data_IF_014723342936
#
_entry.id   IF_014723342936
#
_cell.length_a   1.000
_cell.length_b   1.000
_cell.length_c   1.000
_cell.angle_alpha   90.00
_cell.angle_beta   90.00
_cell.angle_gamma   90.00
#
_symmetry.space_group_name_H-M   'P 1'
#
loop_
_entity.id
_entity.type
_entity.pdbx_description
1 polymer ?
#
# COMPACT_ATOMS: atom_id res chain seq x y z
N UNK A 1 -3.32 16.24 2.53
CA UNK A 1 -2.48 15.11 2.66
C UNK A 1 -2.36 14.28 4.16
N UNK A 2 -2.77 13.01 4.02
CA UNK A 2 -3.19 11.96 4.99
C UNK A 2 -1.86 10.74 5.13
N UNK A 3 -1.80 10.38 6.06
CA UNK A 3 -1.17 8.90 6.28
C UNK A 3 -2.10 7.98 6.19
N UNK A 4 -2.02 6.55 6.02
CA UNK A 4 -2.57 5.56 5.36
C UNK A 4 -3.60 4.89 6.45
N UNK A 5 -2.87 5.20 7.77
CA UNK A 5 -3.33 4.48 8.89
C UNK A 5 -4.62 5.58 8.92
N UNK A 6 -5.22 6.97 8.70
CA UNK A 6 -5.98 7.24 8.80
C UNK A 6 -6.87 7.65 7.48
N UNK A 7 -7.83 6.31 7.26
CA UNK A 7 -8.29 6.38 6.08
C UNK A 7 -9.74 7.04 5.97
N UNK A 8 -10.29 7.54 7.10
CA UNK A 8 -11.25 8.31 7.41
C UNK A 8 -11.03 10.06 6.97
N UNK A 9 -9.85 10.61 7.08
CA UNK A 9 -9.33 11.78 6.62
C UNK A 9 -9.33 12.00 4.95
N UNK A 10 -9.31 10.91 4.20
CA UNK A 10 -9.78 10.68 2.76
C UNK A 10 -11.36 11.25 3.06
N UNK A 11 -12.58 10.11 3.29
CA UNK A 11 -13.00 9.87 3.67
C UNK A 11 -14.23 12.35 3.87
N UNK A 12 -13.61 12.54 4.60
CA UNK A 12 -13.83 13.92 4.94
C UNK A 12 -13.35 15.03 4.26
N UNK A 13 -12.10 15.22 3.40
CA UNK A 13 -11.88 15.61 2.02
C UNK A 13 -13.09 15.52 1.16
N UNK A 14 -12.88 14.33 0.95
CA UNK A 14 -13.99 13.84 -0.15
C UNK A 14 -15.88 14.52 0.02
N UNK A 15 -15.75 14.71 1.52
CA UNK A 15 -16.84 15.39 1.77
C UNK A 15 -17.59 16.99 1.46
N UNK A 16 -16.21 17.31 1.37
CA UNK A 16 -15.60 18.93 1.47
C UNK A 16 -15.66 19.33 0.33
N UNK A 17 -15.02 18.37 -1.02
CA UNK A 17 -14.76 18.68 -2.39
C UNK A 17 -12.73 19.33 -2.27
N UNK A 18 -12.57 18.46 -0.73
CA UNK A 18 -10.93 19.14 -0.85
C UNK A 18 -10.16 17.92 -1.18
N UNK A 19 -9.54 18.11 -2.17
CA UNK A 19 -8.11 17.00 -2.94
C UNK A 19 -7.30 16.48 -1.76
N UNK A 20 -7.30 15.06 -1.49
CA UNK A 20 -6.78 14.34 -0.83
C UNK A 20 -5.82 13.56 -1.59
N UNK A 21 -4.62 13.79 -0.85
CA UNK A 21 -3.21 13.09 -1.53
C UNK A 21 -2.68 12.30 0.00
N UNK A 22 -2.60 10.86 -0.71
CA UNK A 22 -2.26 10.04 0.72
C UNK A 22 -0.58 10.04 0.39
N UNK A 23 -0.17 10.20 1.75
CA UNK A 23 1.39 9.71 2.47
C UNK A 23 1.28 8.89 2.88
N UNK A 24 1.90 8.11 2.28
CA UNK A 24 2.78 6.86 2.34
C UNK A 24 4.64 6.59 3.56
N UNK A 25 4.20 6.66 5.01
CA UNK A 25 5.14 6.49 5.39
C UNK A 25 6.33 5.65 5.72
N UNK A 26 5.56 4.26 4.97
CA UNK A 26 6.13 2.77 4.94
C UNK A 26 7.02 3.12 3.28
N UNK A 27 8.00 2.00 2.94
CA UNK A 27 8.77 2.03 1.68
C UNK A 27 7.78 1.38 0.50
N UNK A 28 8.17 2.04 -0.23
CA UNK A 28 7.30 1.08 -1.73
C UNK A 28 7.62 -0.23 -1.94
N UNK A 29 8.51 -0.79 -1.51
CA UNK A 29 9.25 -2.64 -1.54
C UNK A 29 7.15 -2.78 -0.88
N UNK A 30 7.28 -2.45 0.57
CA UNK A 30 6.48 -2.75 1.36
C UNK A 30 5.06 -2.76 0.90
N UNK A 31 4.53 -1.33 0.81
CA UNK A 31 3.23 -0.76 0.13
C UNK A 31 2.66 -1.59 -1.03
N UNK A 32 3.94 -2.24 -1.95
CA UNK A 32 3.46 -2.67 -3.63
C UNK A 32 3.68 -3.56 -2.94
N UNK A 33 4.61 -4.78 -2.16
CA UNK A 33 4.25 -6.24 -1.75
C UNK A 33 3.41 -6.59 -1.30
N UNK A 34 2.45 -5.93 0.01
CA UNK A 34 1.27 -5.86 0.20
C UNK A 34 -0.32 -5.42 -0.39
N UNK A 35 0.24 -4.71 -0.86
CA UNK A 35 -0.99 -4.49 -2.11
C UNK A 35 -1.11 -4.92 -3.01
N UNK A 36 -0.24 -5.84 -3.44
CA UNK A 36 -0.14 -7.47 -4.63
C UNK A 36 -0.64 -7.97 -3.93
N UNK A 37 -0.04 -8.63 -3.17
CA UNK A 37 -0.62 -9.78 -2.24
C UNK A 37 -2.47 -9.67 -2.07
N UNK A 38 -2.51 -8.63 -1.67
CA UNK A 38 -4.18 -8.08 -1.35
C UNK A 38 -5.10 -8.32 -3.07
N UNK A 39 -4.37 -7.82 -3.67
CA UNK A 39 -5.48 -7.65 -5.30
C UNK A 39 -5.05 -9.12 -5.96
N UNK A 40 -3.69 -10.06 -6.03
CA UNK A 40 -3.32 -10.83 -6.94
C UNK A 40 -3.07 -12.09 -5.77
N UNK A 41 -4.21 -12.65 -5.22
CA UNK A 41 -4.12 -13.96 -4.21
C UNK A 41 -3.42 -15.21 -5.07
N UNK A 42 -2.56 -15.85 -3.93
CA UNK A 42 -1.87 -17.05 -4.38
C UNK A 42 -0.69 -16.43 -5.92
N UNK A 43 -0.72 -15.50 -6.30
CA UNK A 43 0.62 -14.65 -7.46
C UNK A 43 1.43 -14.46 -6.60
N UNK A 44 3.17 -15.21 -7.04
CA UNK A 44 4.02 -14.38 -6.56
C UNK A 44 4.06 -12.66 -6.76
N UNK A 45 5.03 -11.81 -5.83
CA UNK A 45 5.37 -10.42 -6.39
C UNK A 45 6.73 -10.65 -7.60
N UNK A 46 6.48 -9.86 -8.47
CA UNK A 46 7.39 -9.81 -9.56
C UNK A 46 8.60 -9.28 -9.44
N UNK A 47 9.09 -9.54 -8.39
CA UNK A 47 10.63 -9.16 -7.75
C UNK A 47 10.74 -10.32 -6.87
N UNK A 48 11.48 -11.09 -7.38
CA UNK A 48 11.91 -12.10 -6.58
C UNK A 48 12.90 -11.77 -5.11
N UNK A 49 13.60 -11.24 -5.41
CA UNK A 49 14.14 -10.42 -3.95
C UNK A 49 13.49 -9.90 -3.40
N UNK A 50 12.28 -9.69 -3.54
CA UNK A 50 11.17 -9.32 -2.14
C UNK A 50 10.02 -10.98 -1.72
N UNK A 51 11.08 -11.14 -1.00
CA UNK A 51 10.08 -13.00 -0.47
C UNK A 51 9.65 -12.94 0.76
N UNK A 52 8.46 -13.54 0.65
CA UNK A 52 8.50 -13.80 2.15
C UNK A 52 8.28 -15.29 2.16
N UNK A 53 8.98 -15.75 3.37
CA UNK A 53 9.18 -17.20 3.97
C UNK A 53 7.14 -17.62 4.00
N UNK A 54 7.21 -18.96 3.51
CA UNK A 54 5.21 -19.34 3.57
C UNK A 54 4.85 -18.92 5.02
N UNK A 55 5.97 -19.11 5.96
CA UNK A 55 4.97 -19.06 7.31
C UNK A 55 4.80 -17.67 7.69
N UNK A 56 5.37 -16.64 6.94
CA UNK A 56 5.76 -15.33 7.17
C UNK A 56 4.37 -14.41 6.33
N UNK A 57 4.24 -14.86 5.11
CA UNK A 57 3.02 -15.28 4.37
C UNK A 57 1.91 -15.11 4.66
N UNK A 58 1.82 -16.94 5.25
CA UNK A 58 0.10 -16.78 6.15
C UNK A 58 0.22 -16.39 7.52
N UNK A 59 1.49 -15.86 7.68
CA UNK A 59 0.75 -14.94 9.56
C UNK A 59 0.71 -13.37 9.02
N UNK A 60 0.97 -12.79 7.45
CA UNK A 60 0.53 -11.33 6.99
C UNK A 60 -0.85 -11.50 6.67
N UNK A 61 -1.17 -12.68 5.85
CA UNK A 61 -2.60 -12.86 5.20
C UNK A 61 -3.58 -13.72 6.12
N UNK A 62 -3.79 -13.68 7.01
CA UNK A 62 -4.34 -13.84 8.58
C UNK A 62 -4.42 -12.44 9.58
N UNK A 63 -3.40 -11.99 9.75
CA UNK A 63 -3.03 -10.09 10.03
C UNK A 63 -4.27 -9.65 9.32
N UNK A 64 -4.58 -9.54 7.44
CA UNK A 64 -5.11 -9.10 7.09
C UNK A 64 -6.31 -9.54 7.32
N UNK A 65 -6.79 -10.94 7.25
CA UNK A 65 -8.23 -11.07 6.97
C UNK A 65 -9.04 -10.99 8.15
N UNK A 66 -8.94 -11.05 9.06
CA UNK A 66 -9.13 -10.48 10.64
C UNK A 66 -9.72 -9.15 10.59
N UNK A 67 -9.20 -8.34 9.34
CA UNK A 67 -10.01 -6.82 9.29
C UNK A 67 -10.32 -6.38 8.52
N UNK A 68 -11.23 -7.06 7.53
CA UNK A 68 -12.16 -7.15 6.52
C UNK A 68 -12.51 -5.34 6.01
N UNK A 69 -13.16 -5.32 7.45
CA UNK A 69 -13.71 -3.70 7.51
C UNK A 69 -12.77 -2.62 7.23
N UNK A 70 -11.37 -2.54 8.08
CA UNK A 70 -10.68 -1.61 7.30
C UNK A 70 -9.68 -1.93 6.53
N UNK A 71 -10.19 -2.90 5.15
CA UNK A 71 -9.47 -3.41 3.95
C UNK A 71 -10.12 -2.18 3.07
N UNK A 72 -11.26 -2.23 3.36
CA UNK A 72 -12.71 -1.81 2.28
C UNK A 72 -12.01 -0.33 2.40
N UNK A 73 -12.60 -0.15 3.64
CA UNK A 73 -11.64 1.48 4.34
C UNK A 73 -9.77 1.95 3.70
N UNK A 74 -9.39 1.34 3.63
CA UNK A 74 -8.14 1.31 3.01
C UNK A 74 -8.22 1.76 1.33
N UNK A 75 -8.70 0.56 0.79
CA UNK A 75 -8.86 0.40 -0.76
C UNK A 75 -9.82 1.99 -0.87
N UNK A 76 -11.13 2.14 -0.67
CA UNK A 76 -11.85 2.95 -0.72
C UNK A 76 -10.84 5.10 -0.28
N UNK A 77 -10.23 4.92 0.81
CA UNK A 77 -8.83 5.87 1.05
C UNK A 77 -8.41 5.79 -0.48
N UNK A 78 -7.58 5.37 -0.59
CA UNK A 78 -6.26 5.02 -2.23
C UNK A 78 -7.35 5.37 -3.21
N UNK A 79 -8.74 5.21 -3.48
CA UNK A 79 -9.22 5.64 -4.61
C UNK A 79 -10.10 6.70 -4.44
N UNK A 80 -10.09 7.60 -3.37
CA UNK A 80 -10.17 8.72 -3.05
C UNK A 80 -9.13 9.67 -2.94
N UNK A 81 -7.70 9.66 -3.22
CA UNK A 81 -6.66 9.85 -3.53
C UNK A 81 -6.73 10.51 -4.99
N UNK A 82 -6.13 11.32 -4.71
CA UNK A 82 -5.81 12.22 -5.90
C UNK A 82 -5.05 12.08 -7.19
N UNK A 83 -5.25 10.37 -7.61
CA UNK A 83 -4.21 9.77 -8.54
C UNK A 83 -2.91 9.92 -7.83
N UNK A 84 -2.57 10.43 -6.96
CA UNK A 84 -1.39 10.56 -6.72
C UNK A 84 -0.61 9.98 -5.05
N UNK A 85 0.68 9.18 -5.09
CA UNK A 85 0.14 8.69 -3.76
C UNK A 85 1.91 9.51 -3.30
N UNK A 86 2.11 9.86 -2.49
CA UNK A 86 3.81 10.84 -1.94
C UNK A 86 4.30 9.39 -1.51
N UNK A 87 5.69 9.51 -1.23
CA UNK A 87 5.75 8.21 -0.56
C UNK A 87 6.87 8.66 0.04
N UNK A 88 7.67 8.47 1.07
CA UNK A 88 9.20 9.15 1.79
C UNK A 88 10.01 7.78 2.36
N UNK A 89 10.60 8.22 1.33
CA UNK A 89 11.78 6.34 1.04
C UNK A 89 12.88 6.97 0.97
N UNK A 90 13.86 5.96 1.00
CA UNK A 90 15.66 5.87 0.79
C UNK A 90 16.09 4.79 -0.22
N UNK A 91 17.38 4.77 -0.68
CA UNK A 91 17.87 4.07 -1.71
C UNK A 91 18.06 2.70 -0.83
N UNK A 92 18.64 2.70 0.52
CA UNK A 92 18.87 1.41 1.26
C UNK A 92 17.41 0.45 1.66
N UNK A 93 16.49 0.90 2.08
CA UNK A 93 15.96 0.15 1.72
C UNK A 93 14.96 -0.01 0.18
N UNK A 94 14.76 0.66 -0.44
CA UNK A 94 14.09 0.29 -1.90
C UNK A 94 15.26 -0.01 -2.86
N UNK A 95 16.62 -0.89 -2.44
CA UNK A 95 17.23 -1.26 -3.34
C UNK A 95 17.32 -2.70 -3.92
N UNK A 96 16.96 -2.39 -5.16
CA UNK A 96 16.72 -3.23 -6.37
C UNK A 96 15.62 -2.69 -7.34
N UNK A 97 14.53 -2.01 -6.55
CA UNK A 97 13.31 -1.20 -7.09
C UNK A 97 13.74 0.21 -8.49
N UNK A 98 15.08 0.70 -7.84
CA UNK A 98 15.52 1.55 -8.82
C UNK A 98 16.07 1.24 -10.11
N UNK A 99 16.00 0.41 -10.60
CA UNK A 99 16.18 -0.18 -11.86
C UNK A 99 14.88 -0.12 -12.76
N UNK A 100 13.94 -0.02 -12.27
CA UNK A 100 12.45 0.19 -13.22
C UNK A 100 12.36 1.08 -13.59
N UNK A 101 12.86 1.00 -15.34
CA UNK A 101 12.45 2.48 -16.24
C UNK A 101 10.89 2.74 -15.79
N UNK A 102 10.31 4.22 -15.71
CA UNK A 102 9.59 4.64 -16.02
C UNK A 102 8.46 3.79 -17.14
N UNK A 103 7.36 3.29 -17.09
CA UNK A 103 6.28 2.64 -18.39
C UNK A 103 5.48 3.42 -17.84
#
# INVERSE_FOLDING_TARGET
>A
IYDFNQPWAAAMASSLNIPAVQFLTTGAVTFSSGLHMFKHRGEAFPFPAIYLREFESLKMRQSYANDVKDKDRFIGAIKRSCNIILIKTFREIEGNISTISPF
#
